data_IF_316532099574
#
_entry.id   IF_316532099574
#
_cell.length_a   1.000
_cell.length_b   1.000
_cell.length_c   1.000
_cell.angle_alpha   90.00
_cell.angle_beta   90.00
_cell.angle_gamma   90.00
#
_symmetry.space_group_name_H-M   'P 1'
#
loop_
_entity.id
_entity.type
_entity.pdbx_description
1 polymer ?
#
# COMPACT_ATOMS: atom_id res chain seq x y z
N UNK A 1 2.51 5.57 4.06
CA UNK A 1 2.76 6.76 3.07
C UNK A 1 4.23 7.58 2.76
N UNK A 2 4.14 7.77 4.08
CA UNK A 2 5.59 8.88 4.11
C UNK A 2 6.58 8.05 3.90
N UNK A 3 6.76 6.89 5.28
CA UNK A 3 8.49 6.46 5.04
C UNK A 3 8.69 5.48 3.71
N UNK A 4 7.47 4.81 3.64
CA UNK A 4 7.34 3.74 2.40
C UNK A 4 7.28 3.88 1.37
N UNK A 5 6.49 5.06 0.61
CA UNK A 5 6.30 5.88 -0.73
C UNK A 5 6.58 7.22 -0.51
N UNK A 6 7.44 8.19 -0.28
CA UNK A 6 8.00 9.41 -0.20
C UNK A 6 6.99 10.49 -0.17
N UNK A 7 6.01 10.32 -0.17
CA UNK A 7 4.73 11.78 0.08
C UNK A 7 5.64 12.29 1.56
N UNK A 8 4.97 13.76 1.00
CA UNK A 8 5.86 14.48 1.84
C UNK A 8 4.95 14.45 3.62
N UNK A 9 3.45 14.19 3.92
CA UNK A 9 2.79 13.74 4.47
C UNK A 9 1.51 12.59 4.37
N UNK A 10 1.21 11.63 5.39
CA UNK A 10 0.87 10.76 5.40
C UNK A 10 -1.10 11.32 5.00
N UNK A 11 -1.91 10.60 4.46
CA UNK A 11 -3.27 11.29 3.85
C UNK A 11 -4.59 11.80 5.25
N UNK A 12 -4.05 11.05 6.58
CA UNK A 12 -5.19 11.34 7.65
C UNK A 12 -4.38 12.51 7.99
N UNK A 13 -3.22 13.32 7.91
CA UNK A 13 -2.11 14.19 8.69
C UNK A 13 -2.65 15.71 7.64
N UNK A 14 -3.00 15.68 6.37
CA UNK A 14 -2.80 16.27 5.31
C UNK A 14 -4.61 16.70 5.11
N UNK A 15 -5.49 15.54 5.40
CA UNK A 15 -6.66 16.09 5.62
C UNK A 15 -7.31 16.35 7.03
N UNK A 16 -6.40 16.39 8.24
CA UNK A 16 -6.64 17.03 9.23
C UNK A 16 -6.07 18.79 9.20
N UNK A 17 -4.75 18.84 7.64
CA UNK A 17 -4.60 19.91 7.67
C UNK A 17 -5.67 21.43 6.97
N UNK A 18 -5.93 20.34 5.95
CA UNK A 18 -6.86 21.09 5.42
C UNK A 18 -8.65 21.16 5.83
N UNK A 19 -9.04 20.12 6.72
CA UNK A 19 -9.59 20.60 7.61
C UNK A 19 -11.00 19.43 6.74
N UNK A 20 -11.94 18.58 7.57
CA UNK A 20 -12.73 17.77 7.31
C UNK A 20 -13.99 18.64 6.21
N UNK A 21 -14.20 19.15 7.16
CA UNK A 21 -15.48 20.66 6.70
C UNK A 21 -15.00 21.34 5.13
N UNK A 22 -13.97 21.17 5.17
CA UNK A 22 -13.64 21.67 3.46
C UNK A 22 -13.50 20.16 2.31
N UNK A 23 -12.74 18.89 3.46
CA UNK A 23 -12.16 18.31 1.88
C UNK A 23 -13.30 16.75 2.07
N UNK A 24 -13.76 16.61 2.76
CA UNK A 24 -14.91 15.74 2.96
C UNK A 24 -16.45 16.57 1.85
N UNK A 25 -16.98 17.92 1.64
CA UNK A 25 -17.72 17.92 0.49
C UNK A 25 -17.13 17.97 -0.60
N UNK A 26 -16.07 18.73 -0.84
CA UNK A 26 -14.66 18.26 -2.06
C UNK A 26 -15.44 16.89 -2.28
N UNK A 27 -14.68 15.69 -1.59
CA UNK A 27 -15.13 14.44 -2.43
C UNK A 27 -16.58 13.83 -2.79
N UNK A 28 -17.74 14.41 -1.75
CA UNK A 28 -18.73 14.39 -2.17
C UNK A 28 -19.32 14.45 -3.53
N UNK A 29 -18.87 16.34 -4.08
CA UNK A 29 -19.23 16.59 -4.76
C UNK A 29 -18.23 16.05 -6.26
N UNK A 30 -17.22 15.73 -6.22
CA UNK A 30 -16.40 14.51 -7.39
C UNK A 30 -17.16 14.02 -7.52
N UNK A 31 -17.47 12.95 -6.77
CA UNK A 31 -18.82 11.56 -6.47
C UNK A 31 -20.06 11.99 -7.27
N UNK A 32 -20.23 13.30 -6.74
CA UNK A 32 -22.16 13.11 -7.30
C UNK A 32 -21.48 13.81 -8.91
N UNK A 33 -20.61 14.59 -9.46
CA UNK A 33 -20.21 14.85 -10.64
C UNK A 33 -20.15 13.89 -11.84
N UNK A 34 -19.43 13.20 -11.30
CA UNK A 34 -19.04 11.88 -11.84
C UNK A 34 -19.97 10.96 -11.67
N UNK A 35 -21.26 10.72 -11.49
CA UNK A 35 -22.48 10.11 -11.45
C UNK A 35 -22.58 9.11 -10.54
N UNK A 36 -21.60 9.07 -9.76
CA UNK A 36 -21.49 8.12 -8.36
C UNK A 36 -20.39 6.78 -8.58
N UNK A 37 -19.72 6.73 -9.68
CA UNK A 37 -18.55 6.64 -9.98
C UNK A 37 -17.91 5.57 -8.72
N UNK A 38 -17.65 4.64 -8.99
CA UNK A 38 -16.97 3.84 -7.73
C UNK A 38 -15.91 4.32 -7.23
N UNK A 39 -14.65 4.68 -8.19
CA UNK A 39 -13.67 4.95 -7.86
C UNK A 39 -13.52 6.30 -6.81
N UNK A 40 -14.55 7.20 -7.44
CA UNK A 40 -14.71 8.12 -6.26
C UNK A 40 -15.33 8.25 -4.70
N UNK A 41 -15.97 7.06 -4.84
CA UNK A 41 -16.85 6.90 -3.38
C UNK A 41 -16.33 7.72 -2.26
N UNK A 42 -16.55 8.30 -1.55
CA UNK A 42 -16.57 8.64 -0.36
C UNK A 42 -16.06 8.01 0.48
N UNK A 43 -15.74 8.25 1.94
CA UNK A 43 -15.64 7.17 3.30
C UNK A 43 -16.49 7.77 3.97
N UNK A 44 -17.76 7.10 4.09
CA UNK A 44 -18.78 7.26 5.88
C UNK A 44 -17.59 7.92 7.11
N UNK A 45 -16.43 7.40 6.98
CA UNK A 45 -15.84 7.80 8.27
C UNK A 45 -15.48 9.30 8.31
N UNK A 46 -15.33 9.75 7.28
CA UNK A 46 -15.06 11.63 7.32
C UNK A 46 -16.10 11.85 7.52
N UNK A 47 -17.49 11.73 6.77
CA UNK A 47 -18.79 12.15 7.01
C UNK A 47 -18.96 12.18 8.50
N UNK A 48 -18.92 10.98 9.04
CA UNK A 48 -19.48 11.33 10.80
C UNK A 48 -18.30 11.64 11.24
N UNK A 49 -16.69 12.09 11.20
CA UNK A 49 -15.88 12.93 11.99
C UNK A 49 -16.29 14.56 11.80
N UNK A 50 -16.47 14.75 10.40
CA UNK A 50 -17.26 16.10 10.21
C UNK A 50 -18.07 16.73 10.99
N UNK A 51 -18.84 15.78 10.97
CA UNK A 51 -20.32 15.96 11.98
C UNK A 51 -20.16 16.09 13.34
N UNK A 52 -19.11 15.30 13.39
CA UNK A 52 -18.67 15.21 15.30
C UNK A 52 -17.81 16.31 15.75
N UNK A 53 -17.82 17.17 14.86
CA UNK A 53 -16.75 18.32 14.51
C UNK A 53 -15.50 17.84 14.97
N UNK A 54 -15.29 17.17 14.32
CA UNK A 54 -13.73 16.31 14.54
C UNK A 54 -12.69 16.90 12.88
N UNK A 55 -12.91 17.71 12.76
CA UNK A 55 -12.55 18.64 11.38
C UNK A 55 -11.30 18.86 11.65
N UNK A 56 -10.11 18.62 12.46
CA UNK A 56 -8.69 18.47 12.27
C UNK A 56 -7.91 19.39 13.14
N UNK A 57 -7.12 20.34 12.52
CA UNK A 57 -5.91 21.13 13.13
C UNK A 57 -6.68 22.00 13.63
N UNK A 58 -7.28 22.72 13.04
CA UNK A 58 -8.32 24.11 13.22
C UNK A 58 -9.35 23.74 14.21
N UNK A 59 -9.47 22.52 14.78
CA UNK A 59 -10.48 22.30 15.88
C UNK A 59 -9.84 21.46 17.06
N UNK A 60 -8.77 21.44 16.88
CA UNK A 60 -7.75 21.19 17.95
C UNK A 60 -7.84 18.96 17.69
N UNK A 61 -9.02 18.56 16.79
CA UNK A 61 -8.39 17.33 16.98
C UNK A 61 -9.41 16.84 15.27
N UNK A 62 -9.09 15.73 14.83
CA UNK A 62 -9.59 15.21 13.56
C UNK A 62 -9.35 14.04 13.82
N UNK A 63 -8.45 13.49 12.97
CA UNK A 63 -7.88 11.96 12.55
C UNK A 63 -6.33 11.48 14.12
N UNK A 64 -6.17 13.16 13.95
CA UNK A 64 -5.22 12.86 15.30
C UNK A 64 -5.76 13.87 16.52
N UNK A 65 -5.35 13.80 17.91
CA UNK A 65 -5.43 14.84 18.90
C UNK A 65 -4.92 15.98 18.11
N UNK A 66 -4.39 17.16 18.49
CA UNK A 66 -3.74 18.46 18.48
C UNK A 66 -3.67 19.16 19.56
N UNK A 67 -2.58 19.06 20.40
CA UNK A 67 -2.21 20.34 21.84
C UNK A 67 -1.05 20.60 21.16
N UNK A 68 -2.08 22.18 21.97
CA UNK A 68 -0.82 23.66 21.33
C UNK A 68 -0.54 23.67 20.03
N UNK A 69 -1.67 23.24 19.58
CA UNK A 69 -1.50 22.96 17.47
C UNK A 69 -0.64 21.86 16.94
N UNK A 70 0.06 21.02 17.72
CA UNK A 70 1.41 20.33 17.84
C UNK A 70 0.57 18.49 17.59
N UNK A 71 0.49 18.09 16.27
CA UNK A 71 0.60 16.73 16.22
C UNK A 71 0.75 15.31 17.16
N UNK A 72 -0.38 15.09 18.17
CA UNK A 72 -0.36 14.22 18.65
C UNK A 72 -0.05 12.46 18.41
N UNK A 73 0.67 11.69 18.26
CA UNK A 73 0.90 10.60 18.21
C UNK A 73 1.45 9.48 18.97
N UNK A 74 0.71 8.36 19.46
CA UNK A 74 1.50 7.50 19.93
C UNK A 74 2.98 6.92 19.95
N UNK A 75 3.26 6.74 20.98
CA UNK A 75 4.73 6.07 21.03
C UNK A 75 4.82 4.90 20.06
N UNK A 76 6.04 4.56 19.22
CA UNK A 76 5.66 3.33 18.72
C UNK A 76 6.11 2.54 19.44
N UNK A 77 5.38 0.91 19.45
CA UNK A 77 5.29 -0.32 20.29
C UNK A 77 7.02 -0.61 19.91
N UNK A 78 7.08 -1.14 21.29
CA UNK A 78 8.31 -2.25 21.23
C UNK A 78 8.67 -3.04 19.97
N UNK A 79 9.96 -3.48 19.53
CA UNK A 79 10.07 -3.95 18.72
C UNK A 79 10.20 -5.56 19.17
N UNK A 80 9.42 -6.94 19.26
CA UNK A 80 10.04 -7.73 20.24
C UNK A 80 11.32 -8.24 19.61
N UNK A 81 12.01 -9.15 20.85
CA UNK A 81 13.28 -9.42 20.62
C UNK A 81 13.16 -11.07 19.98
N UNK A 82 11.96 -12.00 19.58
CA UNK A 82 11.85 -12.98 19.47
C UNK A 82 12.57 -13.05 17.17
N UNK A 83 12.83 -14.41 17.48
CA UNK A 83 13.19 -14.31 16.22
C UNK A 83 12.65 -16.21 15.74
N UNK A 84 12.77 -16.35 14.70
CA UNK A 84 12.29 -17.88 13.96
C UNK A 84 13.58 -18.29 14.00
N UNK A 85 13.56 -19.89 14.63
CA UNK A 85 14.35 -20.89 14.17
C UNK A 85 14.46 -20.84 12.63
N UNK A 86 13.87 -21.02 11.68
CA UNK A 86 14.06 -20.98 10.41
C UNK A 86 12.87 -20.24 9.21
N UNK A 87 13.42 -20.04 8.50
CA UNK A 87 12.18 -18.97 7.39
C UNK A 87 11.99 -19.69 6.46
N UNK A 88 11.14 -19.74 5.78
CA UNK A 88 10.86 -20.32 4.01
C UNK A 88 9.78 -19.13 3.01
N UNK A 89 10.61 -18.50 2.46
CA UNK A 89 9.84 -17.62 1.89
C UNK A 89 8.82 -18.17 -0.14
N UNK A 90 7.80 -17.88 -0.30
CA UNK A 90 7.09 -18.27 -1.08
C UNK A 90 8.04 -18.23 -2.33
N UNK A 91 7.25 -18.94 -3.35
CA UNK A 91 7.93 -18.64 -4.55
C UNK A 91 6.97 -18.11 -5.87
N UNK A 92 5.74 -17.87 -5.21
CA UNK A 92 4.73 -17.45 -5.99
C UNK A 92 4.95 -16.40 -7.07
N UNK A 93 6.20 -15.42 -6.03
CA UNK A 93 6.58 -13.93 -6.86
C UNK A 93 8.05 -14.42 -6.95
N UNK A 94 8.25 -13.99 -8.17
CA UNK A 94 10.22 -14.34 -8.68
C UNK A 94 10.65 -13.18 -7.85
N UNK A 95 9.78 -12.11 -8.23
CA UNK A 95 10.32 -10.38 -8.05
C UNK A 95 10.69 -10.56 -6.52
N UNK A 96 9.37 -10.91 -5.78
CA UNK A 96 9.12 -11.11 -4.06
C UNK A 96 9.99 -11.81 -3.36
N UNK A 97 10.19 -12.90 -4.03
CA UNK A 97 11.04 -14.12 -3.33
C UNK A 97 12.56 -13.56 -3.41
N UNK A 98 13.05 -13.22 -4.75
CA UNK A 98 14.62 -12.64 -4.45
C UNK A 98 14.71 -11.24 -3.85
N UNK A 99 13.87 -10.37 -3.41
CA UNK A 99 13.63 -9.32 -2.53
C UNK A 99 13.92 -9.82 -1.33
N UNK A 100 12.77 -10.54 -1.07
CA UNK A 100 12.81 -10.82 0.48
C UNK A 100 14.17 -12.20 0.79
N UNK A 101 14.53 -12.83 -0.18
CA UNK A 101 15.79 -13.58 0.03
C UNK A 101 17.16 -12.78 0.05
N UNK A 102 17.34 -11.68 -0.28
CA UNK A 102 18.42 -10.78 -0.40
C UNK A 102 18.34 -10.12 0.97
N UNK A 103 17.09 -9.23 1.31
CA UNK A 103 16.63 -9.30 2.59
C UNK A 103 17.55 -9.78 3.52
N UNK A 104 16.61 -11.07 3.69
CA UNK A 104 16.99 -11.80 4.86
C UNK A 104 18.74 -12.42 5.18
N UNK A 105 19.49 -12.18 3.79
CA UNK A 105 20.67 -12.12 3.70
C UNK A 105 21.59 -11.67 4.50
N UNK A 106 21.17 -9.92 4.10
CA UNK A 106 21.37 -8.71 4.67
C UNK A 106 21.32 -8.88 6.61
N UNK A 107 20.15 -9.39 6.65
CA UNK A 107 19.80 -9.87 8.10
C UNK A 107 20.32 -10.61 8.66
N UNK A 108 20.91 -11.66 8.35
CA UNK A 108 22.02 -12.88 8.70
C UNK A 108 21.13 -14.20 8.71
N UNK A 109 20.10 -13.71 7.86
CA UNK A 109 19.74 -15.36 7.81
C UNK A 109 19.52 -15.70 6.28
N UNK A 110 19.62 -17.33 6.21
CA UNK A 110 19.49 -17.86 5.28
C UNK A 110 18.26 -18.54 4.62
N UNK A 111 17.18 -18.18 4.15
CA UNK A 111 15.90 -19.02 4.29
C UNK A 111 16.40 -20.82 3.54
N UNK A 112 15.07 -21.50 3.73
CA UNK A 112 14.84 -22.55 3.52
C UNK A 112 14.82 -22.51 1.77
N UNK A 113 15.59 -24.02 1.34
CA UNK A 113 15.63 -24.21 -0.06
C UNK A 113 14.57 -25.41 -0.53
N UNK A 114 13.54 -25.22 0.27
CA UNK A 114 12.28 -26.34 -0.19
C UNK A 114 11.30 -26.28 -1.17
N UNK A 115 10.59 -27.02 -1.86
CA UNK A 115 9.32 -25.92 -2.23
C UNK A 115 8.31 -26.01 -2.00
N UNK A 116 8.40 -26.34 -0.12
CA UNK A 116 7.58 -26.13 0.55
C UNK A 116 8.02 -26.21 2.40
N UNK A 117 7.64 -24.83 3.14
CA UNK A 117 8.10 -24.83 4.57
C UNK A 117 8.02 -26.22 5.13
N UNK A 118 9.19 -26.36 6.28
CA UNK A 118 9.25 -27.24 7.00
C UNK A 118 8.41 -26.69 8.05
N UNK A 119 7.97 -27.68 9.75
CA UNK A 119 6.90 -27.74 10.26
C UNK A 119 7.32 -26.37 11.37
N UNK A 120 8.18 -25.87 11.05
CA UNK A 120 8.65 -24.73 12.47
C UNK A 120 9.10 -23.40 12.23
N UNK A 121 8.87 -23.85 10.29
CA UNK A 121 9.48 -22.20 9.49
C UNK A 121 8.34 -21.46 9.59
N UNK A 122 8.83 -19.91 9.89
CA UNK A 122 8.52 -18.99 9.64
C UNK A 122 7.93 -18.57 8.08
N UNK A 123 6.88 -18.62 7.52
CA UNK A 123 6.24 -18.72 6.29
C UNK A 123 6.44 -17.16 5.79
N UNK A 124 7.12 -16.39 5.14
CA UNK A 124 6.81 -15.37 3.90
C UNK A 124 6.51 -15.36 2.95
N UNK A 125 5.47 -14.86 2.77
CA UNK A 125 4.17 -14.59 1.48
C UNK A 125 4.49 -12.66 0.92
N UNK A 126 4.55 -12.56 -0.43
CA UNK A 126 4.55 -11.51 -0.90
C UNK A 126 3.80 -10.85 -1.95
N UNK A 127 2.62 -10.82 -1.70
CA UNK A 127 1.57 -10.29 -2.02
C UNK A 127 1.31 -9.20 -2.96
N UNK A 128 1.21 -9.07 -4.37
CA UNK A 128 0.46 -8.17 -5.34
C UNK A 128 -0.70 -7.88 -5.18
N UNK A 129 -1.65 -7.05 -4.38
CA UNK A 129 -3.15 -6.86 -4.30
C UNK A 129 -4.14 -8.09 -3.55
N UNK A 130 -3.02 -8.70 -3.12
CA UNK A 130 -3.88 -9.72 -2.44
C UNK A 130 -3.38 -9.45 -0.88
N UNK A 131 -4.89 -10.14 -0.17
CA UNK A 131 -4.30 -9.98 1.34
C UNK A 131 -3.76 -11.58 1.92
N UNK A 132 -3.02 -11.57 3.23
CA UNK A 132 -2.17 -13.04 3.53
C UNK A 132 -3.03 -14.05 3.69
N UNK A 133 -4.10 -14.13 4.18
CA UNK A 133 -5.06 -15.17 4.15
C UNK A 133 -5.39 -15.79 2.63
N UNK A 134 -5.61 -15.05 1.81
CA UNK A 134 -5.67 -15.69 -0.12
C UNK A 134 -4.62 -15.62 -0.39
N UNK A 135 -3.44 -15.33 -0.07
CA UNK A 135 -1.70 -16.03 -0.37
C UNK A 135 -1.52 -17.19 0.20
N UNK A 136 -2.40 -17.56 1.90
CA UNK A 136 -1.63 -18.63 2.31
C UNK A 136 -2.32 -20.10 1.59
N UNK A 137 -4.02 -19.41 1.46
CA UNK A 137 -4.58 -20.53 0.78
C UNK A 137 -4.62 -20.82 -0.29
N UNK A 138 -4.38 -20.11 -1.25
CA UNK A 138 -3.86 -20.29 -2.88
C UNK A 138 -2.77 -21.15 -2.81
N UNK A 139 -2.04 -20.69 -1.87
CA UNK A 139 -0.24 -21.97 -1.73
C UNK A 139 -0.64 -23.38 -0.99
N UNK A 140 -1.30 -23.58 -0.36
CA UNK A 140 -1.59 -24.85 0.60
C UNK A 140 -0.86 -24.26 2.01
N UNK A 141 -0.60 -23.15 2.54
CA UNK A 141 0.34 -23.04 3.29
C UNK A 141 -0.47 -22.72 4.81
N UNK A 142 0.29 -23.04 6.11
CA UNK A 142 -0.69 -22.38 7.09
C UNK A 142 -0.62 -21.11 7.72
N UNK A 143 -2.27 -21.11 8.28
CA UNK A 143 -2.16 -19.88 8.19
C UNK A 143 -0.92 -19.23 9.19
N UNK A 144 -1.05 -20.00 10.21
CA UNK A 144 -1.05 -19.69 11.75
C UNK A 144 0.56 -19.14 12.04
N UNK A 145 1.41 -19.48 10.98
CA UNK A 145 2.73 -18.98 10.44
C UNK A 145 3.21 -18.07 9.25
N UNK A 146 2.00 -17.85 8.88
CA UNK A 146 2.63 -17.01 7.85
C UNK A 146 2.14 -15.77 7.55
N UNK A 147 3.08 -14.81 7.41
CA UNK A 147 3.15 -13.66 7.52
C UNK A 147 3.48 -12.94 6.09
N UNK A 148 2.88 -12.30 5.59
CA UNK A 148 3.22 -11.58 4.23
C UNK A 148 4.10 -10.40 4.12
N UNK A 149 4.58 -9.74 3.51
CA UNK A 149 5.77 -8.70 3.50
C UNK A 149 5.53 -7.97 2.02
N UNK A 150 5.50 -6.23 2.11
CA UNK A 150 4.96 -5.65 1.24
C UNK A 150 5.94 -5.03 0.17
N UNK A 151 6.41 -5.96 -0.81
CA UNK A 151 7.34 -5.74 -1.86
C UNK A 151 7.13 -5.36 -3.17
N UNK A 152 5.87 -4.06 -2.97
CA UNK A 152 5.58 -3.25 -4.50
C UNK A 152 7.01 -2.83 -4.73
N UNK A 153 7.49 -1.85 -3.64
CA UNK A 153 8.39 -1.21 -3.50
C UNK A 153 9.83 -1.40 -3.29
N UNK A 154 11.03 -1.47 -3.54
CA UNK A 154 12.20 -1.66 -3.51
C UNK A 154 12.21 -1.66 -2.08
N UNK A 155 12.82 -2.28 -1.44
CA UNK A 155 13.19 -1.99 0.21
C UNK A 155 14.35 -1.35 0.75
N UNK A 156 15.23 -1.01 -0.46
CA UNK A 156 16.76 0.27 -0.73
C UNK A 156 15.72 1.83 -0.81
N UNK A 157 14.85 1.42 -1.43
CA UNK A 157 13.84 2.76 -1.77
C UNK A 157 13.01 3.10 -0.69
N UNK A 158 12.72 2.02 0.25
CA UNK A 158 12.15 2.87 1.36
C UNK A 158 12.90 2.68 3.02
N UNK A 159 11.57 3.44 4.01
CA UNK A 159 12.22 3.28 5.29
C UNK A 159 12.03 3.21 5.72
N UNK A 160 10.40 2.19 5.80
CA UNK A 160 9.92 1.52 6.24
C UNK A 160 9.44 0.33 5.42
N UNK A 161 9.35 -0.92 6.53
CA UNK A 161 8.50 -2.29 6.09
C UNK A 161 7.11 -2.57 6.80
N UNK A 162 6.14 -3.15 6.01
CA UNK A 162 5.14 -3.26 6.35
C UNK A 162 4.67 -4.77 6.17
N UNK A 163 4.48 -5.55 7.22
CA UNK A 163 4.21 -6.59 7.38
C UNK A 163 2.46 -6.87 7.74
N UNK A 164 2.25 -7.83 7.27
CA UNK A 164 0.46 -8.28 7.45
C UNK A 164 0.43 -9.39 7.67
N UNK A 165 -0.56 -10.03 9.14
CA UNK A 165 -1.01 -11.23 9.30
C UNK A 165 -2.18 -11.53 8.99
N UNK A 166 -2.15 -13.26 8.82
CA UNK A 166 -4.00 -13.39 8.94
C UNK A 166 -4.60 -13.19 10.12
N UNK A 167 -5.86 -13.84 9.92
CA UNK A 167 -6.10 -14.03 11.49
C UNK A 167 -6.38 -14.82 11.71
N UNK A 168 -5.27 -16.28 11.69
CA UNK A 168 -4.90 -17.22 12.72
C UNK A 168 -3.44 -16.94 12.88
N UNK A 169 -2.76 -15.80 12.21
CA UNK A 169 -1.38 -16.06 13.02
C UNK A 169 -0.84 -15.71 13.98
N UNK A 170 -0.32 -16.96 14.83
CA UNK A 170 0.42 -17.05 16.04
C UNK A 170 0.69 -15.42 16.42
N UNK A 171 0.92 -15.23 18.16
CA UNK A 171 1.36 -14.45 18.49
C UNK A 171 3.23 -14.19 18.24
N UNK A 172 3.66 -15.87 18.33
CA UNK A 172 4.45 -15.98 17.76
C UNK A 172 5.22 -15.81 17.08
N UNK A 173 4.55 -16.61 15.82
CA UNK A 173 4.94 -16.20 14.69
C UNK A 173 4.95 -14.81 13.74
N UNK A 174 4.02 -13.78 14.51
CA UNK A 174 3.89 -12.79 14.30
C UNK A 174 4.84 -11.66 14.58
N UNK A 175 5.27 -11.97 16.10
CA UNK A 175 6.65 -11.10 16.96
C UNK A 175 7.72 -11.91 16.75
N UNK A 176 7.67 -13.05 16.32
CA UNK A 176 8.91 -13.17 15.55
C UNK A 176 9.52 -12.95 14.22
N UNK A 177 8.43 -12.24 13.55
CA UNK A 177 8.73 -11.91 12.18
C UNK A 177 8.73 -9.86 12.35
N UNK A 178 8.11 -9.62 12.93
CA UNK A 178 8.35 -8.47 13.85
C UNK A 178 9.77 -8.15 14.23
N UNK A 179 10.26 -8.71 14.53
CA UNK A 179 11.26 -9.12 15.72
C UNK A 179 12.80 -9.21 14.45
N UNK A 180 12.86 -10.00 13.15
CA UNK A 180 13.46 -10.54 12.38
C UNK A 180 13.62 -9.10 11.67
N UNK A 181 12.48 -8.65 11.30
CA UNK A 181 12.68 -7.75 9.64
C UNK A 181 12.56 -6.38 10.50
N UNK A 182 12.58 -5.91 12.07
CA UNK A 182 12.89 -4.60 12.46
C UNK A 182 14.48 -4.98 12.76
N UNK A 183 15.16 -6.25 12.67
CA UNK A 183 16.34 -6.70 12.97
C UNK A 183 17.76 -5.50 12.87
N UNK A 184 17.40 -4.46 11.82
CA UNK A 184 18.67 -3.77 11.68
C UNK A 184 18.29 -2.40 11.59
N UNK A 185 17.31 -2.10 12.33
CA UNK A 185 16.73 -0.67 12.50
C UNK A 185 15.86 -0.08 12.15
N UNK A 186 15.15 -0.80 10.71
CA UNK A 186 14.34 -0.30 10.32
C UNK A 186 12.96 -0.50 10.98
N UNK A 187 12.10 0.91 10.64
CA UNK A 187 11.01 0.14 11.43
C UNK A 187 10.14 -0.47 10.72
N UNK A 188 9.33 -1.31 11.27
CA UNK A 188 7.98 -2.04 10.76
C UNK A 188 7.00 -1.90 11.19
N UNK A 189 6.19 -1.42 10.61
CA UNK A 189 4.71 -1.44 10.38
C UNK A 189 3.77 -2.84 10.40
N UNK A 190 3.16 -3.52 11.86
CA UNK A 190 2.25 -4.75 11.45
C UNK A 190 0.61 -3.96 11.32
N UNK A 191 0.10 -4.59 10.57
CA UNK A 191 -1.27 -4.01 10.00
C UNK A 191 -1.89 -5.89 9.78
N UNK A 192 -3.54 -5.80 10.15
CA UNK A 192 -4.40 -7.02 9.87
C UNK A 192 -4.70 -7.00 8.40
N UNK A 193 -5.14 -8.19 8.14
CA UNK A 193 -5.40 -8.35 7.06
C UNK A 193 -6.51 -7.77 6.38
N UNK A 194 -5.63 -8.03 5.06
CA UNK A 194 -6.05 -6.43 4.23
C UNK A 194 -5.95 -6.73 2.37
N UNK A 195 -6.49 -6.79 1.50
CA UNK A 195 -6.44 -7.18 0.38
C UNK A 195 -5.43 -5.50 -0.45
N UNK A 196 -4.06 -6.24 -0.58
CA UNK A 196 -3.19 -5.45 -1.80
C UNK A 196 -2.93 -3.85 -0.72
N UNK A 197 -2.21 -4.18 0.75
CA UNK A 197 -1.81 -3.57 1.67
C UNK A 197 -1.99 -2.32 1.93
N UNK A 198 -1.58 -1.32 2.64
CA UNK A 198 -1.49 0.00 2.23
C UNK A 198 -1.33 0.95 0.75
N UNK A 199 -0.05 0.92 1.13
CA UNK A 199 1.05 1.32 -0.05
C UNK A 199 1.12 0.83 -1.29
N UNK A 200 0.70 -0.53 -1.30
CA UNK A 200 -0.07 -0.72 -2.97
C UNK A 200 -1.30 -0.31 -3.33
N UNK A 201 -2.53 -0.42 -2.06
CA UNK A 201 -3.29 0.11 -3.27
C UNK A 201 -3.49 1.81 -3.08
N UNK A 202 -2.63 2.31 -2.27
CA UNK A 202 -3.19 3.51 -2.39
C UNK A 202 -2.28 3.99 -3.72
N UNK A 203 -0.93 3.82 -4.08
CA UNK A 203 -0.07 4.23 -5.34
C UNK A 203 -0.92 3.81 -6.41
N UNK A 204 -1.65 2.18 -6.51
CA UNK A 204 -1.75 2.04 -7.24
C UNK A 204 -3.47 2.55 -7.82
N UNK A 205 -3.90 2.39 -6.82
CA UNK A 205 -5.54 3.89 -7.34
C UNK A 205 -5.01 5.03 -7.18
N UNK A 206 -3.64 5.98 -7.51
CA UNK A 206 -3.53 6.85 -7.45
C UNK A 206 -3.15 6.76 -9.28
N UNK A 207 -2.00 5.88 -8.98
CA UNK A 207 -1.73 5.55 -10.72
C UNK A 207 -3.15 5.62 -11.47
N UNK A 208 -3.68 4.74 -11.21
CA UNK A 208 -4.88 4.12 -12.25
C UNK A 208 -5.80 5.23 -12.50
N UNK A 209 -6.16 6.06 -11.42
CA UNK A 209 -6.83 7.57 -11.57
C UNK A 209 -6.32 8.34 -12.77
N UNK A 210 -4.89 8.49 -12.46
CA UNK A 210 -3.94 9.58 -13.68
C UNK A 210 -4.30 8.78 -14.64
N UNK A 211 -4.11 7.58 -14.91
CA UNK A 211 -4.19 6.99 -16.21
C UNK A 211 -5.60 6.79 -16.58
N UNK A 212 -6.82 7.75 -16.07
CA UNK A 212 -7.96 7.37 -16.53
C UNK A 212 -8.27 9.22 -16.89
N UNK A 213 -7.85 9.88 -16.06
CA UNK A 213 -7.57 10.95 -17.05
C UNK A 213 -7.05 10.70 -17.83
N UNK A 214 -5.90 10.52 -18.42
CA UNK A 214 -4.89 10.50 -19.49
C UNK A 214 -5.78 9.83 -20.91
N UNK A 215 -6.11 8.87 -20.03
CA UNK A 215 -7.46 8.17 -21.15
C UNK A 215 -8.39 9.48 -22.04
N UNK A 216 -8.87 9.98 -20.74
CA UNK A 216 -10.20 10.78 -20.56
C UNK A 216 -9.20 12.03 -22.23
N UNK A 217 -8.61 11.94 -22.24
CA UNK A 217 -7.52 13.58 -22.29
C UNK A 217 -8.18 14.67 -21.82
N UNK A 218 -8.51 14.89 -20.55
CA UNK A 218 -8.48 16.23 -19.80
C UNK A 218 -7.56 16.99 -19.75
N UNK A 219 -6.35 16.23 -19.75
CA UNK A 219 -4.90 17.16 -19.83
C UNK A 219 -3.69 15.64 -20.92
N UNK A 220 -2.66 16.27 -20.89
CA UNK A 220 -1.57 15.37 -21.67
C UNK A 220 -0.72 14.81 -20.24
N UNK A 221 -0.48 13.49 -20.56
CA UNK A 221 0.15 12.42 -19.72
C UNK A 221 1.43 13.78 -18.74
N UNK A 222 2.15 14.66 -19.33
CA UNK A 222 2.74 15.05 -18.85
C UNK A 222 2.61 16.60 -18.07
N UNK A 223 1.43 16.98 -18.41
CA UNK A 223 0.95 17.92 -17.55
C UNK A 223 -0.04 17.77 -16.25
N UNK A 224 -0.46 16.31 -16.38
CA UNK A 224 -0.80 15.18 -15.02
C UNK A 224 0.45 14.99 -14.28
N UNK A 225 1.34 14.63 -14.87
CA UNK A 225 2.61 14.61 -13.61
C UNK A 225 3.12 15.73 -13.17
N UNK A 226 3.05 17.11 -13.93
CA UNK A 226 3.23 18.76 -13.30
C UNK A 226 2.21 18.76 -12.24
N UNK A 227 1.00 18.68 -13.11
CA UNK A 227 0.19 19.53 -12.07
C UNK A 227 0.40 18.82 -10.47
N UNK A 228 0.08 17.36 -10.70
CA UNK A 228 0.45 16.79 -8.97
C UNK A 228 1.94 16.93 -8.44
N UNK A 229 2.99 17.01 -9.19
CA UNK A 229 3.89 17.29 -8.65
C UNK A 229 3.86 18.84 -7.87
N UNK A 230 3.64 19.47 -8.94
CA UNK A 230 3.48 21.21 -7.63
C UNK A 230 2.33 21.74 -7.10
N UNK A 231 1.13 21.13 -7.08
CA UNK A 231 0.13 21.43 -6.67
C UNK A 231 -0.15 20.58 -5.19
N UNK A 232 0.39 19.05 -5.51
CA UNK A 232 -0.03 18.32 -4.49
C UNK A 232 1.62 17.90 -3.71
N UNK A 233 2.46 17.89 -4.51
CA UNK A 233 3.60 18.09 -3.39
C UNK A 233 4.17 16.34 -3.71
N UNK A 234 3.90 15.76 -4.26
CA UNK A 234 3.94 14.39 -5.04
C UNK A 234 5.31 14.10 -5.03
N UNK A 235 6.42 13.16 -4.71
CA UNK A 235 7.72 12.77 -5.07
C UNK A 235 7.73 12.91 -6.67
N UNK A 236 6.95 12.32 -7.13
CA UNK A 236 7.34 12.21 -8.60
C UNK A 236 5.68 12.08 -9.18
N UNK A 237 5.45 12.46 -9.96
CA UNK A 237 4.23 12.67 -11.13
C UNK A 237 3.62 11.09 -11.35
N UNK A 238 1.86 11.11 -10.91
CA UNK A 238 1.31 9.31 -11.10
C UNK A 238 1.32 8.82 -12.03
N UNK A 239 1.75 8.96 -13.18
CA UNK A 239 1.90 7.96 -14.01
C UNK A 239 3.71 7.85 -14.32
N UNK A 240 4.58 8.88 -14.51
CA UNK A 240 5.83 8.39 -14.19
C UNK A 240 6.45 7.51 -12.66
N UNK A 241 5.50 7.84 -12.05
CA UNK A 241 4.89 6.92 -10.80
C UNK A 241 5.07 5.42 -11.00
N UNK A 242 3.77 5.30 -11.61
CA UNK A 242 3.30 4.07 -12.24
C UNK A 242 4.54 3.12 -13.66
N UNK A 243 5.57 3.94 -14.39
CA UNK A 243 6.35 3.48 -14.86
C UNK A 243 7.71 2.99 -14.23
N UNK A 244 8.03 3.85 -12.56
CA UNK A 244 9.00 3.48 -11.83
C UNK A 244 8.84 2.19 -11.21
N UNK A 245 7.37 2.12 -10.78
CA UNK A 245 6.59 0.92 -10.26
C UNK A 245 6.55 -0.21 -11.09
N UNK A 246 6.92 0.02 -12.19
CA UNK A 246 6.06 -1.06 -13.11
C UNK A 246 4.97 -1.10 -13.64
N UNK A 247 4.54 -1.07 -14.57
CA UNK A 247 3.24 -0.55 -15.10
C UNK A 247 2.68 -1.96 -15.31
N UNK A 248 3.21 -2.99 -15.37
CA UNK A 248 2.22 -4.85 -14.81
C UNK A 248 2.42 -4.94 -13.76
N UNK A 249 3.15 -4.51 -12.90
CA UNK A 249 2.85 -4.84 -11.52
C UNK A 249 1.54 -4.10 -10.67
N UNK A 250 1.51 -3.13 -11.12
CA UNK A 250 0.49 -1.43 -10.65
C UNK A 250 -1.07 -2.61 -11.56
N UNK A 251 -1.22 -3.08 -12.85
CA UNK A 251 -1.90 -4.03 -13.51
C UNK A 251 -2.09 -5.10 -12.40
N UNK A 252 -1.52 -5.98 -12.18
CA UNK A 252 -1.89 -7.19 -11.19
C UNK A 252 -1.87 -6.54 -10.01
N UNK A 253 -1.63 -5.64 -9.25
CA UNK A 253 -1.83 -5.65 -7.86
C UNK A 253 -3.70 -4.79 -8.08
N UNK A 254 -4.05 -4.48 -9.05
CA UNK A 254 -5.24 -4.12 -9.02
C UNK A 254 -6.48 -5.13 -8.93
N UNK A 255 -5.94 -5.79 -10.59
CA UNK A 255 -6.66 -6.66 -10.51
C UNK A 255 -7.29 -8.08 -9.64
N UNK A 256 -5.80 -8.00 -9.10
CA UNK A 256 -6.22 -9.21 -8.13
C UNK A 256 -6.95 -8.16 -6.74
N UNK A 257 -7.11 -7.16 -6.25
CA UNK A 257 -7.82 -6.65 -5.36
C UNK A 257 -9.18 -6.91 -6.11
N UNK A 258 -9.06 -6.13 -7.70
CA UNK A 258 -10.65 -6.17 -8.17
C UNK A 258 -11.29 -7.43 -7.50
N UNK A 259 -10.50 -8.88 -8.18
CA UNK A 259 -11.09 -9.91 -7.88
C UNK A 259 -11.26 -10.63 -6.41
N UNK A 260 -10.74 -9.70 -5.76
CA UNK A 260 -10.72 -10.67 -4.01
C UNK A 260 -11.95 -9.87 -3.88
N UNK A 261 -12.02 -8.76 -3.89
CA UNK A 261 -13.37 -7.92 -3.06
C UNK A 261 -14.33 -8.08 -4.17
N UNK A 262 -14.29 -7.57 -5.48
CA UNK A 262 -15.26 -7.56 -6.08
C UNK A 262 -15.77 -6.07 -6.05
N UNK A 263 -14.79 -5.13 -5.78
CA UNK A 263 -15.07 -3.60 -5.53
C UNK A 263 -14.75 -2.79 -7.19
N UNK A 264 -15.38 -2.40 -7.85
CA UNK A 264 -15.44 -1.87 -8.96
C UNK A 264 -14.68 -0.55 -9.17
N UNK A 265 -14.25 -0.46 -7.79
CA UNK A 265 -13.48 1.27 -6.90
C UNK A 265 -11.92 0.37 -7.58
N UNK A 266 -11.62 -0.74 -7.92
CA UNK A 266 -10.11 -1.14 -8.02
C UNK A 266 -9.77 -1.47 -9.65
N UNK A 267 -10.86 -1.71 -10.30
CA UNK A 267 -10.84 -1.81 -11.64
C UNK A 267 -9.75 -1.28 -12.48
N UNK A 268 -8.64 -1.88 -13.45
CA UNK A 268 -7.84 -1.36 -14.21
C UNK A 268 -8.85 -0.23 -14.90
N UNK A 269 -7.77 1.10 -14.89
CA UNK A 269 -8.38 1.66 -16.40
C UNK A 269 -7.65 1.35 -17.74
N UNK A 270 -8.55 1.33 -18.96
CA UNK A 270 -8.12 0.96 -20.23
C UNK A 270 -6.78 1.47 -20.86
N UNK A 271 -6.38 2.34 -20.40
CA UNK A 271 -4.97 3.02 -20.19
C UNK A 271 -4.07 2.42 -19.61
N UNK A 272 -3.76 2.08 -18.06
CA UNK A 272 -2.97 1.07 -17.86
C UNK A 272 -3.22 -0.31 -18.34
N UNK A 273 -4.24 -0.64 -18.34
CA UNK A 273 -4.42 -1.93 -19.39
C UNK A 273 -3.05 -2.32 -20.73
N UNK A 274 -3.64 -1.14 -21.17
CA UNK A 274 -3.19 -1.45 -22.57
C UNK A 274 -1.38 -1.15 -22.69
N UNK A 275 -1.00 -0.08 -21.93
CA UNK A 275 0.18 0.45 -21.82
C UNK A 275 1.27 -0.99 -21.20
N UNK A 276 0.66 -1.47 -20.35
CA UNK A 276 1.73 -2.69 -19.21
C UNK A 276 1.21 -3.57 -20.07
N UNK A 277 0.01 -4.21 -20.95
CA UNK A 277 -0.09 -5.05 -21.85
C UNK A 277 0.82 -4.72 -23.37
N UNK A 278 1.49 -3.95 -23.71
CA UNK A 278 2.06 -3.52 -24.63
C UNK A 278 3.44 -3.33 -24.54
N UNK A 279 3.95 -3.20 -22.45
CA UNK A 279 5.06 -3.14 -22.84
C UNK A 279 5.46 -1.30 -23.24
N UNK A 280 4.83 -0.34 -22.69
CA UNK A 280 4.59 0.83 -22.77
C UNK A 280 5.01 1.30 -22.14
N UNK A 281 5.42 3.05 -21.90
CA UNK A 281 5.67 3.88 -20.67
C UNK A 281 3.93 4.30 -20.51
N UNK A 282 3.81 4.68 -19.74
CA UNK A 282 2.42 5.28 -19.02
C UNK A 282 2.20 6.59 -19.62
N UNK A 283 3.03 7.39 -19.80
CA UNK A 283 3.19 8.98 -20.39
C UNK A 283 3.60 8.81 -21.82
N UNK A 284 3.07 7.09 -22.52
CA UNK A 284 2.82 6.58 -23.96
C UNK A 284 1.88 7.33 -24.71
N UNK A 285 1.68 8.88 -25.37
CA UNK A 285 0.48 9.19 -26.01
C UNK A 285 -0.03 8.91 -27.16
N UNK A 286 -0.74 8.55 -27.38
CA UNK A 286 -1.90 7.93 -28.62
C UNK A 286 -1.34 9.14 -29.96
N UNK A 287 -1.01 8.70 -31.62
CA UNK A 287 -1.10 9.69 -32.65
C UNK A 287 -2.50 9.39 -32.69
#
# INVERSE_FOLDING_TARGET
MREQAGFRMGPFELMDLTGLDVSHPVMESIYNQFYQEPRYRPSPITAIRAVGGLIGRKAGAGFYAYADGQKQVPAAAAVPAARPSSVWVSHASERGHAMVTKLLGALGVTPEGGNQPSADALIIVTPLGLDATTSALQQGLDPARTVAIDTLLPFEATKRRTLMTTPATSAAARDAAHGLFASDGVPVTLIRDSAGFVAQRVLCCIINIASDIAQQRIATPADIDLAVNLGLGYPKGPLALGDAVGPQLVLETLRNMEALTGDMRYRPSPWLWRRAGLGLSLLAEEQ
#
